data_IF_675832640128
#
_entry.id   IF_675832640128
#
_cell.length_a   1.000
_cell.length_b   1.000
_cell.length_c   1.000
_cell.angle_alpha   90.00
_cell.angle_beta   90.00
_cell.angle_gamma   90.00
#
_symmetry.space_group_name_H-M   'P 1'
#
loop_
_entity.id
_entity.type
_entity.pdbx_description
1 polymer ?
#
# COMPACT_ATOMS: atom_id res chain seq x y z
N UNK A 1 -12.05 14.77 5.82
CA UNK A 1 -11.83 13.37 6.29
C UNK A 1 -12.18 12.77 4.85
N UNK A 2 -11.66 11.84 5.01
CA UNK A 2 -11.68 10.55 3.69
C UNK A 2 -12.82 9.97 3.83
N UNK A 3 -14.10 10.46 2.81
CA UNK A 3 -15.06 10.06 3.30
C UNK A 3 -15.60 8.20 2.52
N UNK A 4 -14.29 7.23 2.11
CA UNK A 4 -15.08 5.96 1.40
C UNK A 4 -13.62 5.64 1.06
N UNK A 5 -13.97 4.12 1.46
CA UNK A 5 -12.85 3.43 1.08
C UNK A 5 -12.59 3.49 -0.42
N UNK A 6 -11.32 2.80 -0.63
CA UNK A 6 -10.27 2.58 -1.81
C UNK A 6 -10.41 1.11 -1.44
N UNK A 7 -10.11 1.02 -3.42
CA UNK A 7 -9.13 -0.25 -3.57
C UNK A 7 -7.89 -0.22 -4.47
N UNK A 8 -6.82 -0.73 -3.20
CA UNK A 8 -5.48 -0.49 -3.31
C UNK A 8 -5.43 -2.32 -3.76
N UNK A 9 -4.91 -2.05 -5.24
CA UNK A 9 -4.67 -3.74 -5.51
C UNK A 9 -2.95 -4.07 -6.59
N UNK A 10 -1.99 -5.07 -5.64
CA UNK A 10 -0.76 -5.36 -6.97
C UNK A 10 -1.18 -6.23 -7.13
N UNK A 11 -1.23 -6.37 -8.95
CA UNK A 11 -0.80 -7.50 -9.66
C UNK A 11 0.47 -8.02 -10.01
N UNK A 12 0.71 -9.20 -8.91
CA UNK A 12 2.01 -9.54 -9.21
C UNK A 12 2.26 -10.88 -10.22
N UNK A 13 3.29 -10.27 -10.64
CA UNK A 13 3.56 -11.39 -12.07
C UNK A 13 4.93 -11.84 -11.99
N UNK A 14 5.85 -12.86 -12.69
CA UNK A 14 6.82 -13.44 -12.60
C UNK A 14 7.69 -12.30 -13.01
N UNK A 15 7.54 -11.50 -13.91
CA UNK A 15 8.64 -10.02 -14.31
C UNK A 15 8.11 -8.69 -14.14
N UNK A 16 6.99 -8.59 -13.57
CA UNK A 16 6.31 -7.67 -13.62
C UNK A 16 5.43 -7.14 -12.60
N UNK A 17 5.11 -6.14 -11.20
CA UNK A 17 4.52 -5.74 -10.37
C UNK A 17 3.52 -4.36 -11.07
N UNK A 18 2.35 -4.47 -11.25
CA UNK A 18 1.36 -3.52 -11.52
C UNK A 18 0.76 -3.04 -10.71
N UNK A 19 0.43 -1.28 -10.01
CA UNK A 19 -0.38 -1.06 -8.77
C UNK A 19 -1.73 -0.66 -9.39
N UNK A 20 -2.98 -0.59 -8.67
CA UNK A 20 -3.97 -0.12 -9.53
C UNK A 20 -4.47 0.28 -7.99
N UNK A 21 -5.47 1.70 -8.27
CA UNK A 21 -6.16 2.50 -7.21
C UNK A 21 -7.38 2.22 -7.97
N UNK A 22 -8.72 2.44 -7.35
CA UNK A 22 -9.65 1.68 -7.57
C UNK A 22 -10.14 1.02 -8.85
N UNK A 23 -9.24 0.03 -9.47
CA UNK A 23 -9.02 -0.83 -11.15
C UNK A 23 -8.27 -0.13 -11.57
N UNK A 24 -7.99 1.22 -11.43
CA UNK A 24 -6.92 2.03 -12.70
C UNK A 24 -5.98 1.61 -12.35
N UNK A 25 -5.04 1.64 -13.69
CA UNK A 25 -3.50 1.32 -13.53
C UNK A 25 -2.86 2.87 -13.01
N UNK A 26 -2.05 2.55 -11.88
CA UNK A 26 -1.07 3.76 -11.04
C UNK A 26 0.42 3.90 -11.62
N UNK A 27 0.76 2.37 -11.23
CA UNK A 27 2.52 2.46 -11.62
C UNK A 27 2.30 0.84 -12.10
N UNK A 28 3.50 0.76 -12.99
CA UNK A 28 4.35 -0.63 -13.20
C UNK A 28 5.41 -0.92 -12.81
N UNK A 29 6.12 -1.73 -12.34
CA UNK A 29 7.59 -2.38 -12.77
C UNK A 29 8.12 -3.34 -12.93
N UNK A 30 8.92 -3.34 -13.85
CA UNK A 30 9.66 -3.98 -14.49
C UNK A 30 10.79 -5.19 -14.05
N UNK A 31 10.65 -6.09 -13.67
CA UNK A 31 12.16 -6.70 -13.33
C UNK A 31 12.51 -8.00 -13.97
N UNK A 32 13.54 -8.02 -14.02
CA UNK A 32 14.55 -9.43 -14.59
C UNK A 32 15.38 -10.18 -13.30
N UNK A 33 15.05 -9.59 -12.03
CA UNK A 33 15.77 -10.82 -11.36
C UNK A 33 14.83 -11.64 -10.36
N UNK A 34 15.26 -12.79 -9.61
CA UNK A 34 14.31 -13.01 -9.09
C UNK A 34 14.13 -12.75 -6.83
N UNK A 35 14.36 -11.65 -7.05
CA UNK A 35 14.24 -11.12 -5.69
C UNK A 35 12.63 -10.93 -5.19
N UNK A 36 11.69 -10.92 -5.89
CA UNK A 36 10.25 -10.90 -6.37
C UNK A 36 9.29 -12.38 -5.90
N UNK A 37 10.33 -13.26 -6.34
CA UNK A 37 10.36 -14.81 -6.81
C UNK A 37 9.98 -15.79 -5.05
N UNK A 38 10.30 -15.26 -4.30
CA UNK A 38 10.64 -15.66 -2.94
C UNK A 38 9.14 -15.76 -2.17
N UNK A 39 8.68 -15.77 -1.15
CA UNK A 39 7.40 -16.14 -0.39
C UNK A 39 7.49 -15.45 0.31
N UNK A 40 6.54 -13.76 0.54
CA UNK A 40 6.66 -12.91 1.01
C UNK A 40 5.12 -12.72 2.19
N UNK A 41 5.17 -11.39 3.18
CA UNK A 41 3.97 -11.59 4.12
C UNK A 41 3.83 -9.70 4.37
N UNK A 42 2.51 -9.92 4.14
CA UNK A 42 1.55 -8.68 4.69
C UNK A 42 2.34 -7.84 5.79
N UNK A 43 2.20 -6.43 5.75
CA UNK A 43 2.51 -5.31 6.94
C UNK A 43 1.71 -4.61 6.34
N UNK A 44 0.92 -3.96 7.55
CA UNK A 44 -0.38 -3.16 7.32
C UNK A 44 0.59 -2.34 8.83
N UNK A 45 0.71 -0.91 8.72
CA UNK A 45 0.76 -0.15 9.86
C UNK A 45 0.52 1.27 9.42
N UNK A 46 0.22 2.37 10.94
CA UNK A 46 -0.49 3.41 10.67
C UNK A 46 0.90 4.08 11.57
N UNK A 47 2.40 4.63 10.85
CA UNK A 47 3.50 5.69 11.49
C UNK A 47 3.05 6.50 11.81
N UNK A 48 3.44 7.05 13.01
CA UNK A 48 3.30 8.44 13.49
C UNK A 48 5.03 9.34 13.32
N UNK A 49 5.33 10.01 12.70
CA UNK A 49 6.56 10.21 12.77
C UNK A 49 7.71 9.71 12.04
N UNK A 50 8.27 10.21 11.58
CA UNK A 50 9.34 9.91 10.62
C UNK A 50 10.47 10.46 9.72
N UNK A 51 11.61 10.42 9.25
CA UNK A 51 12.62 11.11 8.49
C UNK A 51 11.63 11.33 7.07
N UNK A 52 10.91 10.23 6.52
CA UNK A 52 10.28 10.99 4.85
C UNK A 52 8.83 11.43 5.51
N UNK A 53 8.06 11.42 6.54
CA UNK A 53 6.78 12.32 6.94
C UNK A 53 6.92 13.33 7.93
N UNK A 54 8.09 13.48 8.07
CA UNK A 54 8.56 14.49 8.98
C UNK A 54 7.62 14.26 10.64
N UNK A 55 7.81 14.84 11.61
CA UNK A 55 7.32 14.66 13.02
C UNK A 55 5.81 15.54 13.02
N UNK A 56 4.75 14.77 13.51
CA UNK A 56 3.45 15.74 13.52
C UNK A 56 3.55 17.04 14.06
N UNK A 57 3.27 17.90 13.82
CA UNK A 57 3.14 19.06 14.90
C UNK A 57 1.63 19.61 15.34
N UNK A 58 1.36 21.13 15.35
CA UNK A 58 0.02 21.32 16.10
C UNK A 58 -1.04 21.37 15.03
N UNK A 59 -0.92 21.41 13.64
CA UNK A 59 -1.51 21.12 13.09
C UNK A 59 -2.32 19.36 12.31
N UNK A 60 -0.88 18.44 13.27
CA UNK A 60 -1.77 17.18 13.15
C UNK A 60 -2.86 16.51 14.03
N UNK A 61 -4.27 16.18 13.33
CA UNK A 61 -5.32 16.00 13.79
C UNK A 61 -5.14 14.62 15.09
N UNK A 62 -5.70 14.41 16.15
CA UNK A 62 -5.50 12.98 16.54
C UNK A 62 -6.94 12.78 17.77
N UNK A 63 -7.28 11.93 17.66
CA UNK A 63 -6.92 10.18 16.76
C UNK A 63 -6.93 10.23 15.36
N UNK A 64 -6.03 9.65 14.60
CA UNK A 64 -5.99 9.32 13.76
C UNK A 64 -6.46 7.34 13.43
N UNK A 65 -7.34 6.98 12.59
CA UNK A 65 -7.41 5.66 12.20
C UNK A 65 -7.20 5.30 10.70
N UNK A 66 -6.62 4.25 10.66
CA UNK A 66 -6.64 3.27 8.79
C UNK A 66 -7.79 1.92 9.22
N UNK A 67 -8.78 1.89 8.60
CA UNK A 67 -10.01 0.95 8.46
C UNK A 67 -9.80 0.43 7.52
N UNK A 68 -9.40 -1.04 7.89
CA UNK A 68 -9.02 -2.36 6.19
C UNK A 68 -10.56 -2.57 6.57
N UNK A 69 -11.54 -2.53 5.58
CA UNK A 69 -12.60 -3.59 5.55
C UNK A 69 -12.05 -4.36 4.50
N UNK A 70 -11.47 -5.42 4.38
CA UNK A 70 -10.91 -6.66 3.76
C UNK A 70 -9.23 -6.48 3.07
N UNK A 71 -8.77 -8.02 2.93
CA UNK A 71 -7.35 -8.39 1.94
C UNK A 71 -7.98 -9.45 1.32
N UNK A 72 -7.69 -9.46 0.16
CA UNK A 72 -7.91 -10.72 -0.52
C UNK A 72 -6.75 -11.20 -1.53
N UNK A 73 -6.25 -12.32 -2.09
CA UNK A 73 -5.14 -12.59 -2.48
C UNK A 73 -6.08 -13.37 -3.64
N UNK A 74 -5.72 -13.88 -4.86
CA UNK A 74 -6.03 -14.93 -6.16
C UNK A 74 -4.94 -15.21 -6.30
N UNK A 75 -5.09 -16.23 -7.31
CA UNK A 75 -4.26 -17.05 -7.77
C UNK A 75 -4.77 -17.57 -8.98
#
# INVERSE_FOLDING_TARGET
>A
MQTKFHVFTLLWQEKSMVWYVDYQKYYQFNHNDQTFSKEFFFIMNLAVGGNWPGSPDNTTVFPQIMQVDYIRVFQ
#
